data_IF_513653020530
#
_entry.id   IF_513653020530
#
_cell.length_a   1.000
_cell.length_b   1.000
_cell.length_c   1.000
_cell.angle_alpha   90.00
_cell.angle_beta   90.00
_cell.angle_gamma   90.00
#
_symmetry.space_group_name_H-M   'P 1'
#
loop_
_entity.id
_entity.type
_entity.pdbx_description
1 polymer ?
#
# COMPACT_ATOMS: atom_id res chain seq x y z
N UNK A 1 -1.75 -16.64 7.05
CA UNK A 1 -0.93 -15.78 7.21
C UNK A 1 0.31 -16.52 6.89
N UNK A 2 1.01 -17.20 7.88
CA UNK A 2 2.17 -18.00 7.23
C UNK A 2 2.28 -18.90 6.26
N UNK A 3 1.39 -19.96 5.76
CA UNK A 3 1.77 -20.44 4.74
C UNK A 3 0.96 -19.51 4.15
N UNK A 4 0.53 -18.74 3.46
CA UNK A 4 -0.11 -17.61 2.65
C UNK A 4 1.22 -16.83 1.95
N UNK A 5 2.26 -16.52 3.01
CA UNK A 5 3.70 -15.91 3.19
C UNK A 5 4.57 -17.05 2.67
N UNK A 6 4.23 -17.95 2.71
CA UNK A 6 5.18 -19.04 2.58
C UNK A 6 4.68 -19.73 0.58
N UNK A 7 3.61 -19.85 0.62
CA UNK A 7 3.23 -19.39 -1.09
C UNK A 7 3.38 -18.33 -1.98
N UNK A 8 3.87 -17.03 -1.47
CA UNK A 8 3.64 -15.96 -1.99
C UNK A 8 5.36 -15.93 -2.60
N UNK A 9 6.17 -16.36 -1.04
CA UNK A 9 7.65 -16.28 -1.42
C UNK A 9 8.18 -17.16 -2.24
N UNK A 10 7.61 -18.43 -2.33
CA UNK A 10 7.89 -19.83 -3.01
C UNK A 10 7.37 -19.15 -4.48
N UNK A 11 6.16 -18.49 -4.85
CA UNK A 11 6.12 -18.07 -5.98
C UNK A 11 6.97 -17.08 -6.79
N UNK A 12 6.93 -15.74 -5.82
CA UNK A 12 8.27 -14.48 -5.69
C UNK A 12 9.57 -15.51 -6.55
N UNK A 13 9.79 -16.32 -5.73
CA UNK A 13 11.20 -17.03 -6.05
C UNK A 13 11.32 -17.80 -7.27
N UNK A 14 10.61 -18.22 -7.31
CA UNK A 14 10.23 -19.26 -8.95
C UNK A 14 10.29 -18.53 -10.10
N UNK A 15 9.57 -17.32 -9.80
CA UNK A 15 9.35 -16.05 -11.16
C UNK A 15 10.46 -15.62 -11.38
N UNK A 16 11.37 -15.45 -9.72
CA UNK A 16 12.52 -14.65 -10.16
C UNK A 16 13.44 -16.07 -10.70
N UNK A 17 13.67 -16.95 -10.49
CA UNK A 17 14.75 -18.15 -10.66
C UNK A 17 14.39 -17.96 -12.38
N UNK A 18 13.19 -18.15 -13.02
CA UNK A 18 12.68 -18.29 -14.26
C UNK A 18 13.09 -16.99 -14.85
N UNK A 19 13.31 -16.23 -14.56
CA UNK A 19 13.37 -14.57 -15.03
C UNK A 19 14.75 -14.57 -15.16
N UNK A 20 15.58 -14.72 -14.53
CA UNK A 20 17.06 -14.97 -14.45
C UNK A 20 17.49 -15.93 -15.59
N UNK A 21 16.63 -16.82 -15.49
CA UNK A 21 17.00 -18.12 -16.60
C UNK A 21 16.75 -17.41 -18.19
N UNK A 22 15.85 -17.00 -17.92
CA UNK A 22 15.27 -16.89 -19.64
C UNK A 22 15.15 -15.34 -20.14
N UNK A 23 15.37 -14.39 -19.34
CA UNK A 23 15.21 -13.28 -19.76
C UNK A 23 13.63 -12.38 -18.97
N UNK A 24 13.31 -11.48 -19.32
CA UNK A 24 11.84 -10.52 -19.04
C UNK A 24 11.36 -10.86 -20.03
N UNK A 25 9.85 -10.52 -19.80
CA UNK A 25 8.68 -10.92 -20.30
C UNK A 25 8.84 -9.35 -20.91
N UNK A 26 8.75 -9.63 -22.76
CA UNK A 26 8.92 -8.57 -23.37
C UNK A 26 7.47 -8.49 -23.55
N UNK A 27 6.77 -8.89 -23.73
CA UNK A 27 5.32 -8.70 -24.31
C UNK A 27 4.11 -9.59 -23.09
N UNK A 28 4.11 -10.04 -22.53
CA UNK A 28 2.99 -10.68 -21.94
C UNK A 28 2.58 -9.90 -20.19
N UNK A 29 3.64 -9.43 -19.92
CA UNK A 29 4.29 -8.64 -18.61
C UNK A 29 3.84 -6.94 -18.78
N UNK A 30 4.14 -6.34 -19.88
CA UNK A 30 4.10 -5.31 -20.35
C UNK A 30 2.48 -4.72 -20.06
N UNK A 31 1.79 -5.53 -20.84
CA UNK A 31 0.33 -6.11 -21.52
C UNK A 31 -0.40 -6.47 -20.09
N UNK A 32 0.02 -7.47 -18.96
CA UNK A 32 -0.31 -7.48 -17.96
C UNK A 32 -0.65 -6.43 -16.80
N UNK A 33 0.67 -6.15 -16.52
CA UNK A 33 0.81 -5.03 -15.80
C UNK A 33 0.12 -3.55 -16.14
N UNK A 34 0.04 -3.24 -17.34
CA UNK A 34 -0.91 -2.34 -17.72
C UNK A 34 -2.23 -2.18 -17.55
N UNK A 35 -2.90 -3.38 -17.91
CA UNK A 35 -4.36 -3.67 -17.49
C UNK A 35 -4.55 -4.10 -16.09
N UNK A 36 -3.88 -4.66 -15.76
CA UNK A 36 -4.06 -5.12 -14.14
C UNK A 36 -4.08 -3.69 -13.43
N UNK A 37 -3.12 -2.47 -13.45
CA UNK A 37 -3.04 -1.24 -12.88
C UNK A 37 -4.39 -0.49 -13.29
N UNK A 38 -4.70 -0.65 -14.59
CA UNK A 38 -5.85 0.05 -14.76
C UNK A 38 -7.57 -0.11 -13.77
N UNK A 39 -7.08 -1.67 -13.65
CA UNK A 39 -8.74 -2.27 -13.38
C UNK A 39 -8.20 -2.01 -11.89
N UNK A 40 -7.10 -2.23 -10.95
CA UNK A 40 -6.71 -2.00 -9.96
C UNK A 40 -7.05 -0.95 -9.61
N UNK A 41 -6.72 0.11 -10.27
CA UNK A 41 -6.67 1.59 -10.03
C UNK A 41 -8.58 1.56 -9.93
N UNK A 42 -9.44 1.59 -10.53
CA UNK A 42 -10.96 1.59 -10.42
C UNK A 42 -11.11 0.73 -9.64
N UNK A 43 -10.96 -0.39 -8.98
CA UNK A 43 -10.83 -1.34 -7.74
C UNK A 43 -10.60 -0.24 -6.35
N UNK A 44 -9.57 0.41 -6.50
CA UNK A 44 -8.63 1.03 -5.28
C UNK A 44 -10.03 2.40 -5.00
N UNK A 45 -10.30 2.67 -6.20
CA UNK A 45 -11.22 3.93 -5.95
C UNK A 45 -12.65 3.45 -5.50
N UNK A 46 -13.12 2.48 -6.05
CA UNK A 46 -14.59 2.40 -5.93
C UNK A 46 -14.85 1.30 -4.01
N UNK A 47 -13.15 0.73 -3.75
CA UNK A 47 -12.71 0.19 -2.03
C UNK A 47 -12.71 1.71 -1.39
N UNK A 48 -12.30 2.68 -1.94
CA UNK A 48 -12.18 4.15 -1.50
C UNK A 48 -13.40 4.60 -1.02
N UNK A 49 -14.15 4.90 -2.02
CA UNK A 49 -15.82 5.41 -1.70
C UNK A 49 -16.98 4.39 -0.98
N UNK A 50 -16.48 3.11 -1.10
CA UNK A 50 -17.33 2.28 -0.15
C UNK A 50 -16.86 2.42 1.47
N UNK A 51 -15.54 2.17 1.65
CA UNK A 51 -15.27 2.57 3.12
C UNK A 51 -15.82 4.32 3.72
N UNK A 52 -15.37 4.97 3.00
CA UNK A 52 -16.29 6.46 3.13
C UNK A 52 -17.49 6.40 3.51
N UNK A 53 -18.20 5.86 2.20
CA UNK A 53 -19.75 5.59 2.78
C UNK A 53 -20.07 5.17 3.84
N UNK A 54 -19.55 3.97 4.13
CA UNK A 54 -19.70 3.73 5.14
C UNK A 54 -19.29 4.29 6.43
N UNK A 55 -18.15 5.15 6.43
CA UNK A 55 -18.20 5.51 7.62
C UNK A 55 -19.04 7.30 8.04
N UNK A 56 -19.39 7.51 7.17
CA UNK A 56 -20.38 9.00 7.10
C UNK A 56 -22.17 7.56 7.72
N UNK A 57 -22.56 6.47 7.17
CA UNK A 57 -23.36 5.84 7.27
C UNK A 57 -23.57 5.28 8.80
N UNK A 58 -22.52 5.46 9.39
CA UNK A 58 -22.24 4.20 10.81
C UNK A 58 -22.24 5.86 11.78
N UNK A 59 -21.89 7.10 11.53
CA UNK A 59 -22.17 8.00 12.07
C UNK A 59 -23.73 8.68 12.79
N UNK A 60 -24.42 8.18 11.58
CA UNK A 60 -26.09 7.97 11.62
C UNK A 60 -27.15 7.11 12.06
N UNK A 61 -26.75 6.01 12.39
CA UNK A 61 -27.17 5.09 12.19
C UNK A 61 -27.09 4.17 13.78
N UNK A 62 -26.47 4.84 14.92
CA UNK A 62 -25.93 3.58 16.33
C UNK A 62 -27.52 3.34 16.88
N UNK A 63 -28.42 3.51 16.50
CA UNK A 63 -30.08 3.18 17.11
C UNK A 63 -30.87 2.08 16.11
N UNK A 64 -30.03 1.46 14.86
CA UNK A 64 -31.29 0.08 14.05
C UNK A 64 -30.76 -0.89 14.13
N UNK A 65 -30.88 -2.06 15.22
CA UNK A 65 -30.62 -3.08 14.99
C UNK A 65 -31.05 -3.58 13.64
N UNK A 66 -30.71 -4.41 12.85
CA UNK A 66 -31.29 -4.89 11.77
C UNK A 66 -29.93 -6.02 11.37
N UNK A 67 -30.83 -7.76 11.43
CA UNK A 67 -30.21 -8.77 11.02
C UNK A 67 -29.45 -8.63 9.30
N UNK A 68 -28.95 -7.34 8.76
CA UNK A 68 -28.47 -7.27 7.80
C UNK A 68 -27.11 -7.59 7.03
N UNK A 69 -26.30 -7.47 6.06
CA UNK A 69 -25.36 -7.61 5.58
C UNK A 69 -24.14 -6.41 6.37
N UNK A 70 -23.56 -7.30 7.39
CA UNK A 70 -22.29 -6.61 7.85
C UNK A 70 -21.37 -5.60 7.14
N UNK A 71 -21.67 -4.75 6.48
CA UNK A 71 -21.00 -3.86 5.99
C UNK A 71 -19.45 -3.45 6.23
N UNK A 72 -19.58 -3.36 7.40
CA UNK A 72 -18.28 -3.08 7.96
C UNK A 72 -17.15 -4.32 7.69
N UNK A 73 -17.47 -5.26 8.18
CA UNK A 73 -16.87 -6.28 7.69
C UNK A 73 -16.37 -6.79 6.75
N UNK A 74 -17.46 -6.73 5.74
CA UNK A 74 -17.25 -6.93 4.33
C UNK A 74 -16.23 -5.76 3.64
N UNK A 75 -16.14 -4.58 4.11
CA UNK A 75 -15.34 -3.71 3.70
C UNK A 75 -13.60 -3.94 4.53
N UNK A 76 -13.75 -4.56 5.51
CA UNK A 76 -12.46 -4.91 6.20
C UNK A 76 -11.69 -5.69 5.79
N UNK A 77 -12.43 -6.98 5.50
CA UNK A 77 -12.49 -8.19 4.39
C UNK A 77 -11.87 -7.70 2.92
N UNK A 78 -12.23 -6.90 2.54
CA UNK A 78 -12.59 -6.70 0.92
C UNK A 78 -10.70 -5.87 0.77
N UNK A 79 -10.85 -5.18 2.41
CA UNK A 79 -9.73 -4.23 2.43
C UNK A 79 -8.42 -5.31 2.10
N UNK A 80 -8.43 -5.96 3.24
CA UNK A 80 -7.79 -7.19 3.98
C UNK A 80 -7.00 -8.18 2.52
N UNK A 81 -8.09 -8.29 2.21
CA UNK A 81 -7.39 -8.83 0.32
C UNK A 81 -6.96 -8.14 -0.62
N UNK A 82 -7.73 -7.08 -0.70
CA UNK A 82 -6.62 -6.39 -2.35
C UNK A 82 -5.53 -6.24 -1.09
N UNK A 83 -4.77 -6.28 0.12
CA UNK A 83 -3.25 -6.16 0.02
C UNK A 83 -2.62 -7.58 -0.10
N UNK A 84 -3.52 -8.50 -0.36
CA UNK A 84 -2.83 -10.25 -1.13
C UNK A 84 -2.83 -9.92 -2.62
N UNK A 85 -3.85 -9.16 -3.15
CA UNK A 85 -3.54 -8.91 -4.54
C UNK A 85 -2.49 -8.18 -5.13
N UNK A 86 -2.22 -7.47 -4.23
CA UNK A 86 -1.02 -6.61 -4.37
C UNK A 86 0.50 -7.21 -4.62
N UNK A 87 0.37 -8.25 -4.00
CA UNK A 87 1.61 -9.64 -4.71
C UNK A 87 1.66 -9.76 -5.93
N UNK A 88 0.72 -9.45 -6.82
CA UNK A 88 0.93 -9.34 -8.08
C UNK A 88 1.60 -8.37 -9.02
N UNK A 89 2.09 -7.32 -8.20
CA UNK A 89 2.94 -6.28 -8.36
C UNK A 89 3.68 -6.65 -8.29
N UNK A 90 4.50 -7.55 -6.90
CA UNK A 90 6.08 -7.92 -7.24
C UNK A 90 5.87 -8.93 -8.06
N UNK A 91 4.95 -9.75 -8.50
CA UNK A 91 5.87 -10.72 -9.69
C UNK A 91 5.33 -9.70 -10.78
N UNK A 92 4.78 -8.96 -11.37
CA UNK A 92 4.94 -8.22 -12.13
C UNK A 92 6.15 -7.46 -12.11
N UNK A 93 6.96 -6.70 -11.56
CA UNK A 93 8.28 -5.93 -11.99
C UNK A 93 9.36 -7.08 -12.08
N UNK A 94 9.17 -8.17 -11.19
CA UNK A 94 10.27 -9.27 -11.13
C UNK A 94 10.14 -9.52 -12.53
N UNK A 95 8.74 -9.52 -13.25
CA UNK A 95 8.79 -10.57 -14.61
C UNK A 95 8.92 -9.47 -15.65
N UNK A 96 9.20 -8.18 -15.46
CA UNK A 96 9.67 -7.56 -16.36
C UNK A 96 11.36 -6.68 -16.30
N UNK A 97 11.48 -7.13 -15.67
CA UNK A 97 13.28 -6.77 -15.14
C UNK A 97 13.97 -7.94 -14.85
N UNK A 98 15.14 -8.04 -15.78
CA UNK A 98 15.89 -9.56 -15.41
C UNK A 98 17.28 -9.27 -14.51
N UNK A 99 17.41 -7.75 -13.72
CA UNK A 99 18.87 -7.41 -13.19
C UNK A 99 18.64 -6.28 -12.32
N UNK A 100 17.19 -6.02 -12.54
CA UNK A 100 17.02 -4.60 -11.19
C UNK A 100 16.76 -5.61 -9.97
N UNK A 101 17.38 -5.50 -8.85
CA UNK A 101 17.05 -5.82 -7.57
C UNK A 101 15.93 -4.81 -7.07
N UNK A 102 14.87 -5.43 -6.61
CA UNK A 102 13.42 -5.11 -6.22
C UNK A 102 13.51 -4.06 -4.85
N UNK A 103 13.20 -2.90 -4.78
CA UNK A 103 13.58 -1.80 -4.22
C UNK A 103 13.04 -2.84 -2.87
N UNK A 104 13.74 -2.39 -1.56
CA UNK A 104 13.66 -2.99 -0.67
C UNK A 104 12.23 -2.73 0.37
N UNK A 105 12.10 -1.29 0.49
CA UNK A 105 10.34 -0.72 0.88
C UNK A 105 9.99 -1.62 0.36
N UNK A 106 9.51 -1.66 -1.08
CA UNK A 106 8.82 -2.29 -2.31
C UNK A 106 8.38 -3.81 -1.40
N UNK A 107 9.38 -4.42 -1.80
CA UNK A 107 9.47 -5.82 -1.17
C UNK A 107 8.84 -6.43 0.08
N UNK A 108 9.92 -5.15 1.34
CA UNK A 108 9.04 -5.23 2.86
C UNK A 108 7.41 -4.88 2.76
N UNK A 109 7.36 -4.12 2.29
CA UNK A 109 5.73 -3.37 2.48
C UNK A 109 5.01 -4.87 1.80
N UNK A 110 5.37 -4.88 0.69
CA UNK A 110 4.02 -6.26 0.12
C UNK A 110 4.03 -7.19 1.18
N UNK A 111 5.34 -7.77 1.20
CA UNK A 111 5.72 -8.72 2.52
C UNK A 111 4.75 -8.74 3.74
N UNK A 112 4.75 -7.63 4.37
CA UNK A 112 4.30 -7.26 5.54
C UNK A 112 3.04 -6.19 5.74
N UNK A 113 2.79 -5.89 4.73
CA UNK A 113 0.84 -5.42 5.16
C UNK A 113 -0.05 -5.99 4.76
N UNK A 114 0.13 -7.45 4.16
CA UNK A 114 -1.29 -8.31 4.99
C UNK A 114 -1.09 -8.73 6.18
N UNK A 115 -0.41 -8.57 6.64
CA UNK A 115 0.00 -9.16 7.85
C UNK A 115 -0.45 -7.52 9.21
N UNK A 116 0.07 -6.53 8.46
CA UNK A 116 -0.68 -5.42 8.86
C UNK A 116 -1.88 -5.69 9.32
N UNK A 117 -2.67 -5.75 7.87
CA UNK A 117 -3.82 -5.37 8.26
C UNK A 117 -4.69 -6.60 8.94
N UNK A 118 -4.04 -8.24 8.79
CA UNK A 118 -4.47 -8.77 9.69
C UNK A 118 -4.39 -8.81 10.75
N UNK A 119 -3.67 -7.92 11.54
CA UNK A 119 -3.44 -7.40 12.84
C UNK A 119 -4.14 -6.64 13.22
N UNK A 120 -4.66 -5.80 12.75
CA UNK A 120 -5.28 -4.21 12.76
C UNK A 120 -6.28 -4.02 12.35
N UNK A 121 -6.91 -4.63 11.23
CA UNK A 121 -7.91 -4.39 10.47
C UNK A 121 -8.82 -5.99 10.55
N UNK A 122 -8.54 -6.55 10.52
CA UNK A 122 -9.70 -8.16 10.19
C UNK A 122 -10.47 -8.27 11.89
N UNK A 123 -9.57 -7.94 12.76
CA UNK A 123 -10.03 -8.61 14.92
C UNK A 123 -11.46 -7.78 14.67
N UNK A 124 -12.44 -8.91 15.23
CA UNK A 124 -14.09 -7.99 15.29
C UNK A 124 -14.35 -7.36 16.87
N UNK A 125 -13.16 -7.65 17.55
CA UNK A 125 -13.32 -6.76 18.99
C UNK A 125 -12.52 -5.71 19.10
N UNK A 126 -12.17 -4.77 18.05
CA UNK A 126 -11.07 -4.07 18.06
C UNK A 126 -10.52 -2.96 17.20
N UNK A 127 -11.01 -2.98 15.95
CA UNK A 127 -11.12 -2.43 14.70
C UNK A 127 -10.53 -0.60 14.78
N UNK A 128 -11.12 0.00 16.02
CA UNK A 128 -10.80 1.19 16.22
C UNK A 128 -9.79 2.15 14.65
N UNK A 129 -10.29 3.67 14.19
CA UNK A 129 -9.43 4.24 13.44
C UNK A 129 -9.06 3.11 12.26
N UNK A 130 -9.63 2.29 12.28
CA UNK A 130 -8.75 1.63 10.69
C UNK A 130 -9.17 2.24 9.01
N UNK A 131 -10.97 2.69 9.59
CA UNK A 131 -11.10 3.51 8.27
C UNK A 131 -10.62 4.50 7.83
N UNK A 132 -9.97 5.55 8.31
CA UNK A 132 -9.28 6.90 8.02
C UNK A 132 -7.81 6.43 7.10
N UNK A 133 -7.23 5.22 7.52
CA UNK A 133 -5.69 4.76 7.31
C UNK A 133 -6.38 4.46 6.03
N UNK A 134 -7.10 3.18 5.48
CA UNK A 134 -7.80 2.50 4.68
C UNK A 134 -8.33 3.50 3.58
N UNK A 135 -8.93 4.11 3.62
CA UNK A 135 -9.37 5.37 2.85
C UNK A 135 -8.11 5.67 2.36
N UNK A 136 -7.06 6.53 2.93
CA UNK A 136 -6.56 7.23 2.39
C UNK A 136 -5.30 6.59 1.76
N UNK A 137 -5.09 5.18 2.32
CA UNK A 137 -4.67 4.00 1.60
C UNK A 137 -4.82 3.81 0.15
N UNK A 138 -6.05 3.66 0.20
CA UNK A 138 -6.82 3.41 -1.23
C UNK A 138 -6.82 3.87 -1.97
N UNK A 139 -7.01 5.37 -1.42
CA UNK A 139 -7.26 6.57 -2.27
C UNK A 139 -5.77 6.74 -3.09
N UNK A 140 -4.67 6.62 -2.00
CA UNK A 140 -3.39 6.83 -2.92
C UNK A 140 -2.85 5.66 -4.11
N UNK A 141 -3.89 4.42 -3.70
CA UNK A 141 -3.28 3.27 -4.63
C UNK A 141 -4.44 3.78 -5.86
N UNK A 142 -5.74 4.16 -5.59
CA UNK A 142 -6.46 4.40 -7.10
C UNK A 142 -5.52 5.70 -7.97
N UNK A 143 -5.07 6.68 -6.95
CA UNK A 143 -3.58 7.04 -8.08
C UNK A 143 -2.29 6.35 -8.40
N UNK A 144 -2.15 5.88 -7.43
CA UNK A 144 -0.50 5.21 -7.90
C UNK A 144 -0.83 4.30 -9.08
N UNK A 145 -1.65 3.49 -9.21
CA UNK A 145 -2.01 2.59 -10.15
C UNK A 145 -2.47 3.19 -11.43
N UNK A 146 -3.87 4.37 -11.51
CA UNK A 146 -3.67 5.26 -12.63
C UNK A 146 -2.55 5.68 -12.73
N UNK A 147 -1.48 5.67 -12.31
CA UNK A 147 -0.26 6.35 -12.74
C UNK A 147 0.86 5.05 -13.44
N UNK A 148 0.63 3.90 -13.24
CA UNK A 148 1.65 3.05 -13.80
C UNK A 148 0.36 2.35 -14.54
N UNK A 149 -0.60 2.44 -14.62
CA UNK A 149 -1.77 1.61 -15.97
C UNK A 149 -1.36 3.04 -17.15
N UNK A 150 -0.08 3.91 -17.00
CA UNK A 150 -0.65 5.32 -17.92
C UNK A 150 -2.11 5.78 -18.41
N UNK A 151 -2.75 6.05 -17.44
CA UNK A 151 -4.13 6.75 -17.89
C UNK A 151 -3.78 8.37 -17.55
N UNK A 152 -2.26 8.45 -17.06
CA UNK A 152 -2.40 10.08 -17.54
C UNK A 152 -1.41 10.57 -18.44
N UNK A 153 -1.57 11.23 -19.50
CA UNK A 153 -0.87 11.81 -20.83
C UNK A 153 0.37 12.77 -20.05
N UNK A 154 1.44 12.85 -21.05
CA UNK A 154 2.91 13.14 -20.68
C UNK A 154 2.55 13.95 -19.10
N UNK A 155 1.95 15.06 -19.10
CA UNK A 155 1.91 16.53 -18.91
C UNK A 155 1.29 16.48 -17.55
N UNK A 156 0.56 15.61 -17.25
CA UNK A 156 -0.50 15.35 -16.17
C UNK A 156 0.28 13.98 -15.29
N UNK A 157 1.23 13.03 -15.92
CA UNK A 157 2.76 12.59 -15.51
C UNK A 157 3.11 13.17 -14.09
N UNK A 158 3.78 14.16 -14.34
CA UNK A 158 4.65 14.88 -13.42
C UNK A 158 4.17 15.64 -12.47
N UNK A 159 2.46 16.09 -12.57
CA UNK A 159 1.83 16.57 -11.56
C UNK A 159 1.41 15.30 -10.66
N UNK A 160 0.84 14.37 -11.46
CA UNK A 160 0.76 13.24 -10.37
C UNK A 160 2.05 12.37 -9.63
N UNK A 161 3.15 12.75 -10.50
CA UNK A 161 4.30 11.80 -9.77
C UNK A 161 4.41 12.89 -8.27
N UNK A 162 4.40 14.04 -8.03
CA UNK A 162 3.89 15.10 -7.30
C UNK A 162 3.29 14.45 -6.17
N UNK A 163 1.51 14.59 -6.84
CA UNK A 163 0.89 14.42 -5.86
C UNK A 163 1.33 12.65 -5.06
N UNK A 164 1.66 11.80 -5.64
CA UNK A 164 1.95 10.33 -5.42
C UNK A 164 2.91 10.71 -4.27
N UNK A 165 4.14 11.25 -4.28
CA UNK A 165 4.91 11.26 -2.80
C UNK A 165 4.61 11.99 -1.75
N UNK A 166 3.33 13.20 -1.98
CA UNK A 166 2.71 13.18 -0.69
C UNK A 166 1.44 12.65 -0.58
N UNK A 167 1.02 11.61 -1.55
CA UNK A 167 -0.09 11.01 -1.17
C UNK A 167 0.32 9.76 -0.20
N UNK A 168 1.35 8.91 -0.99
CA UNK A 168 1.61 8.44 0.02
C UNK A 168 2.74 8.65 0.87
N UNK A 169 3.30 9.58 1.10
CA UNK A 169 3.51 9.51 2.93
C UNK A 169 2.42 9.89 3.90
N UNK A 170 1.88 11.00 3.46
CA UNK A 170 0.17 11.23 3.91
C UNK A 170 -0.51 10.18 4.55
N UNK A 171 -0.17 9.08 4.03
CA UNK A 171 -1.28 7.55 4.24
C UNK A 171 -0.59 7.55 5.20
N UNK A 172 0.85 6.91 5.42
CA UNK A 172 0.90 6.52 6.44
C UNK A 172 1.01 7.18 7.80
N UNK A 173 2.03 8.56 7.75
CA UNK A 173 1.52 9.85 8.52
C UNK A 173 0.18 9.61 9.54
N UNK A 174 -1.07 10.00 8.28
CA UNK A 174 -2.66 9.53 9.17
C UNK A 174 -2.69 8.31 9.53
N UNK A 175 -2.24 6.57 9.16
CA UNK A 175 -2.32 5.89 9.97
C UNK A 175 -1.74 5.84 11.70
N UNK A 176 -0.19 6.56 11.38
CA UNK A 176 0.42 6.67 12.64
C UNK A 176 -0.10 7.48 13.59
N UNK A 177 -1.19 8.74 12.88
CA UNK A 177 -1.43 9.61 14.13
C UNK A 177 -2.67 9.13 14.21
N UNK A 178 -3.60 8.60 13.72
CA UNK A 178 -4.78 7.28 14.80
C UNK A 178 -4.26 6.34 15.20
N UNK A 179 -3.85 5.74 15.15
CA UNK A 179 -3.12 4.25 15.93
C UNK A 179 -2.40 5.07 17.27
N UNK A 180 -2.11 6.15 17.22
CA UNK A 180 -1.57 6.79 18.47
C UNK A 180 -2.22 7.93 19.37
N UNK A 181 -3.35 8.21 18.66
CA UNK A 181 -4.69 8.56 19.08
C UNK A 181 -5.75 7.36 19.82
N UNK A 182 -5.48 5.96 19.28
CA UNK A 182 -6.61 5.41 19.49
C UNK A 182 -5.89 4.65 21.12
N UNK A 183 -4.23 4.31 21.05
CA UNK A 183 -3.43 4.26 21.89
C UNK A 183 -3.85 4.98 23.32
N UNK A 184 -3.73 6.21 23.20
CA UNK A 184 -3.50 7.09 23.97
C UNK A 184 -5.26 7.55 24.62
N UNK A 185 -6.09 7.26 23.87
CA UNK A 185 -7.56 7.00 24.33
C UNK A 185 -7.86 5.96 25.19
N UNK A 186 -7.45 4.24 24.39
CA UNK A 186 -7.42 3.35 25.97
C UNK A 186 -6.52 3.60 26.91
N UNK A 187 -5.47 3.64 26.83
CA UNK A 187 -4.67 3.69 27.74
C UNK A 187 -5.01 4.48 29.15
N UNK A 188 -4.66 5.86 28.47
CA UNK A 188 -5.48 7.14 29.36
C UNK A 188 -6.93 7.29 30.27
N UNK A 189 -7.88 6.89 28.93
CA UNK A 189 -9.12 7.13 29.21
C UNK A 189 -9.46 5.69 29.41
N UNK A 190 -9.53 4.76 29.40
CA UNK A 190 -10.03 3.47 30.03
C UNK A 190 -9.17 2.29 31.02
N UNK A 191 -7.53 3.23 31.11
CA UNK A 191 -7.02 2.51 31.98
C UNK A 191 -6.43 0.98 31.54
N UNK A 192 -6.51 0.81 30.37
CA UNK A 192 -6.10 -0.70 29.62
C UNK A 192 -4.56 -0.71 29.19
N UNK A 193 -3.86 -1.82 29.67
CA UNK A 193 -2.91 -1.83 29.54
C UNK A 193 -2.23 -2.19 27.88
N UNK A 194 -1.16 -2.88 28.06
CA UNK A 194 -0.43 -3.36 26.74
C UNK A 194 -1.27 -4.18 26.00
N UNK A 195 -1.97 -5.46 26.72
CA UNK A 195 -2.89 -6.07 25.86
C UNK A 195 -3.60 -5.82 25.05
N UNK A 196 -4.26 -4.42 25.90
CA UNK A 196 -5.56 -3.50 25.15
C UNK A 196 -4.93 -2.67 23.76
N UNK A 197 -3.70 -2.65 23.69
CA UNK A 197 -3.29 -1.84 22.69
C UNK A 197 -1.97 -2.37 21.68
N UNK A 198 -1.83 -3.82 22.32
CA UNK A 198 -0.24 -3.81 21.38
C UNK A 198 -0.54 -3.98 20.06
N UNK A 199 -1.74 -3.79 19.50
CA UNK A 199 -1.77 -4.56 17.64
C UNK A 199 -1.74 -2.81 17.26
N UNK A 200 -1.99 -1.79 17.74
CA UNK A 200 -1.87 -0.58 17.30
C UNK A 200 -0.33 0.23 17.40
N UNK A 201 0.65 -0.70 18.88
CA UNK A 201 1.34 -0.37 18.91
C UNK A 201 2.35 -1.03 17.52
N UNK A 202 2.12 -2.51 17.46
CA UNK A 202 2.96 -2.91 16.10
C UNK A 202 2.20 -2.53 15.00
N UNK A 203 1.04 -2.05 14.52
CA UNK A 203 0.99 -1.00 13.77
C UNK A 203 1.27 -0.30 12.92
N UNK A 204 1.69 0.96 14.17
CA UNK A 204 2.43 2.03 13.94
C UNK A 204 3.82 1.58 14.22
N UNK A 205 4.22 1.06 14.52
CA UNK A 205 5.84 0.34 14.08
C UNK A 205 6.05 0.10 12.88
N UNK A 206 4.80 -0.61 12.05
CA UNK A 206 5.17 -1.22 10.59
C UNK A 206 4.78 0.01 9.68
N UNK A 207 4.31 1.08 10.43
CA UNK A 207 4.10 2.22 9.55
C UNK A 207 4.91 3.29 9.45
N UNK A 208 6.08 3.10 10.59
CA UNK A 208 7.34 4.06 10.99
C UNK A 208 8.49 3.24 9.93
N UNK A 209 8.35 1.92 10.24
CA UNK A 209 9.53 1.39 9.13
C UNK A 209 9.13 1.48 7.70
N UNK A 210 7.88 1.35 7.15
CA UNK A 210 7.42 1.89 5.88
C UNK A 210 7.84 3.33 5.24
N UNK A 211 7.99 4.00 6.53
CA UNK A 211 7.69 6.12 5.92
C UNK A 211 9.52 5.56 6.07
N UNK A 212 10.39 5.09 6.87
CA UNK A 212 11.78 5.19 6.91
C UNK A 212 12.35 4.91 5.76
N UNK A 213 11.63 3.74 5.20
CA UNK A 213 12.43 2.97 4.27
C UNK A 213 12.31 3.95 2.58
N UNK A 214 10.95 4.08 2.80
CA UNK A 214 10.76 5.18 1.33
C UNK A 214 11.48 6.26 1.47
N UNK A 215 11.71 7.28 2.93
CA UNK A 215 12.09 8.16 2.34
C UNK A 215 13.93 8.09 2.41
N UNK A 216 14.61 6.98 2.86
CA UNK A 216 15.53 6.66 2.40
C UNK A 216 15.67 6.33 0.83
N UNK A 217 14.66 5.50 0.16
CA UNK A 217 14.56 5.19 -0.94
C UNK A 217 14.58 6.43 -2.34
N UNK A 218 13.30 7.51 -1.95
CA UNK A 218 13.29 9.07 -2.21
C UNK A 218 15.03 9.60 -2.33
N UNK A 219 15.07 9.52 -1.48
CA UNK A 219 16.19 10.18 -0.92
C UNK A 219 17.51 9.64 -1.77
N UNK A 220 17.54 8.02 -1.92
CA UNK A 220 18.65 7.50 -3.13
C UNK A 220 18.17 8.20 -4.45
N UNK A 221 17.17 7.73 -5.01
CA UNK A 221 17.20 7.71 -5.94
C UNK A 221 16.92 9.69 -6.65
N UNK A 222 16.39 10.41 -5.78
CA UNK A 222 16.95 12.00 -5.73
C UNK A 222 18.26 12.64 -5.70
N UNK A 223 19.42 11.98 -5.51
CA UNK A 223 20.70 12.12 -5.40
C UNK A 223 21.35 11.17 -6.67
N UNK A 224 20.90 10.11 -7.64
CA UNK A 224 20.92 9.49 -8.47
C UNK A 224 20.56 10.13 -9.74
N UNK A 225 19.38 11.56 -9.52
CA UNK A 225 19.06 12.48 -10.27
C UNK A 225 19.59 13.47 -10.42
N UNK A 226 20.66 13.78 -9.74
CA UNK A 226 21.06 15.09 -9.66
C UNK A 226 22.67 14.48 -9.93
N UNK A 227 23.23 13.60 -9.85
CA UNK A 227 24.38 13.24 -10.55
C UNK A 227 24.69 13.37 -12.16
N UNK A 228 23.25 12.84 -12.52
CA UNK A 228 23.27 12.13 -14.01
C UNK A 228 22.72 13.71 -14.94
N UNK A 229 22.39 14.55 -13.85
CA UNK A 229 22.27 16.07 -14.56
C UNK A 229 23.40 16.92 -14.34
N UNK A 230 24.34 16.46 -13.80
CA UNK A 230 25.30 17.06 -13.72
C UNK A 230 26.26 16.76 -14.81
N UNK A 231 26.49 15.55 -14.77
CA UNK A 231 27.20 14.53 -16.22
C UNK A 231 26.76 14.88 -17.14
N UNK A 232 25.58 15.45 -17.58
CA UNK A 232 24.98 15.68 -18.54
C UNK A 232 24.98 17.32 -18.72
N UNK A 233 25.54 18.32 -18.38
CA UNK A 233 25.83 19.81 -18.25
C UNK A 233 27.24 19.27 -18.69
N UNK A 234 28.46 19.43 -17.70
CA UNK A 234 29.52 18.87 -18.01
C UNK A 234 29.38 18.10 -19.72
N UNK A 235 29.34 17.07 -20.33
CA UNK A 235 29.40 16.71 -21.71
C UNK A 235 28.89 17.41 -22.23
N UNK A 236 27.91 18.66 -22.37
CA UNK A 236 27.65 19.67 -23.22
C UNK A 236 28.76 20.65 -23.40
N UNK A 237 29.79 20.77 -21.93
CA UNK A 237 30.75 21.95 -22.01
C UNK A 237 32.05 21.57 -23.12
N UNK A 238 32.35 20.59 -23.26
CA UNK A 238 33.22 20.15 -24.32
C UNK A 238 32.61 20.24 -25.66
#
# INVERSE_FOLDING_TARGET
>A
MILQSLVYLTTWLLTSLYINHHGPSTTIAPIFTKYHNRIYSLFSLLLCLFILFISFQSSYQDGLNSDGLDLDRLARNTFHLSKFYEYTDILSVTALHTHHAIDLHFAFHHLTTPWLTFIRVLPDESCEGWRWFAAANTAHHALMYAYFGGVAGPRYTERLRRVLRWTGEGQLLLGMVVDVGVVWGRVVGKGEGVEGVWRFLVSGGLLGVYWGLNRRELGRRDRERKTVKDESKEGKEE
#
